data_IF_836478232653
#
_entry.id   IF_836478232653
#
_cell.length_a   1.000
_cell.length_b   1.000
_cell.length_c   1.000
_cell.angle_alpha   90.00
_cell.angle_beta   90.00
_cell.angle_gamma   90.00
#
_symmetry.space_group_name_H-M   'P 1'
#
loop_
_entity.id
_entity.type
_entity.pdbx_description
1 polymer ?
#
# COMPACT_ATOMS: atom_id res chain seq x y z
N UNK A 1 -6.26 14.87 -0.45
CA UNK A 1 -6.80 13.83 -0.92
C UNK A 1 -7.28 14.72 -2.13
N UNK A 2 -7.14 14.28 -2.91
CA UNK A 2 -7.39 14.29 -4.75
C UNK A 2 -8.57 13.85 -5.18
N UNK A 3 -9.29 12.70 -5.02
CA UNK A 3 -10.44 12.73 -5.50
C UNK A 3 -11.58 12.22 -4.87
N UNK A 4 -10.74 11.60 -3.30
CA UNK A 4 -11.69 10.94 -1.96
C UNK A 4 -11.25 9.34 -2.49
N UNK A 5 -11.55 8.68 -3.43
CA UNK A 5 -10.32 7.49 -2.75
C UNK A 5 -9.83 7.26 -1.96
N UNK A 6 -8.76 7.79 -1.78
CA UNK A 6 -7.99 7.46 -0.01
C UNK A 6 -8.50 7.77 1.02
N UNK A 7 -10.35 8.44 0.62
CA UNK A 7 -10.70 8.41 2.02
C UNK A 7 -11.91 6.95 2.34
N UNK A 8 -11.77 6.23 1.45
CA UNK A 8 -12.67 4.85 1.67
C UNK A 8 -11.80 4.30 2.73
N UNK A 9 -12.65 3.63 3.49
CA UNK A 9 -12.09 2.84 4.83
C UNK A 9 -11.20 1.17 4.81
N UNK A 10 -11.77 0.58 3.30
CA UNK A 10 -11.19 -0.23 2.24
C UNK A 10 -9.56 -0.42 2.46
N UNK A 11 -9.08 1.07 2.57
CA UNK A 11 -6.99 1.03 2.04
C UNK A 11 -6.97 0.44 3.59
N UNK A 12 -7.15 1.62 4.76
CA UNK A 12 -6.39 0.93 6.01
C UNK A 12 -6.96 -0.49 6.45
N UNK A 13 -7.89 -0.74 5.86
CA UNK A 13 -8.41 -2.71 6.53
C UNK A 13 -7.51 -3.15 5.64
N UNK A 14 -7.56 -2.96 4.66
CA UNK A 14 -6.32 -3.88 3.92
C UNK A 14 -5.16 -3.76 3.65
N UNK A 15 -4.77 -2.68 4.54
CA UNK A 15 -3.26 -2.60 4.38
C UNK A 15 -3.12 -3.34 6.05
N UNK A 16 -4.20 -3.49 7.20
CA UNK A 16 -3.67 -4.26 8.13
C UNK A 16 -3.56 -5.69 7.97
N UNK A 17 -4.71 -6.08 7.20
CA UNK A 17 -4.69 -7.50 6.32
C UNK A 17 -3.74 -7.92 5.98
N UNK A 18 -2.63 -7.11 5.13
CA UNK A 18 -1.52 -7.57 4.10
C UNK A 18 -0.51 -7.22 5.44
N UNK A 19 -0.41 -6.59 6.58
CA UNK A 19 0.91 -6.48 7.32
C UNK A 19 0.53 -7.73 8.53
N UNK A 20 -0.71 -8.32 8.46
CA UNK A 20 -0.44 -9.73 9.34
C UNK A 20 -0.04 -10.97 8.20
N UNK A 21 -0.18 -10.46 7.56
CA UNK A 21 -0.16 -12.12 6.33
C UNK A 21 1.32 -11.47 6.02
N UNK A 22 1.77 -10.54 6.35
CA UNK A 22 3.46 -10.03 5.58
C UNK A 22 4.58 -10.45 6.60
N UNK A 23 3.60 -10.69 8.06
CA UNK A 23 4.09 -11.54 9.44
C UNK A 23 4.77 -10.05 10.18
N UNK A 24 4.01 -9.19 10.41
CA UNK A 24 4.27 -7.97 11.67
C UNK A 24 3.79 -8.72 12.70
N UNK A 25 4.46 -8.31 14.02
CA UNK A 25 4.85 -8.72 15.22
C UNK A 25 3.14 -8.33 15.76
N UNK A 26 2.65 -7.05 15.47
CA UNK A 26 1.39 -6.16 15.83
C UNK A 26 1.10 -5.36 14.77
N UNK A 27 -0.47 -5.34 14.94
CA UNK A 27 -1.23 -4.90 13.84
C UNK A 27 -2.17 -3.91 14.57
N UNK A 28 -2.25 -2.84 14.25
CA UNK A 28 -3.58 -1.95 15.15
C UNK A 28 -4.31 -1.36 14.05
N UNK A 29 -5.73 -1.00 14.12
CA UNK A 29 -6.58 -0.22 13.62
C UNK A 29 -6.86 0.93 13.81
N UNK A 30 -6.43 2.13 13.86
CA UNK A 30 -7.01 3.20 14.96
C UNK A 30 -7.68 4.48 13.88
N UNK A 31 -8.83 5.20 14.76
CA UNK A 31 -9.30 6.01 14.17
C UNK A 31 -8.53 7.71 14.96
N UNK A 32 -8.08 8.27 13.81
CA UNK A 32 -7.63 9.95 14.45
C UNK A 32 -8.51 10.74 14.96
N UNK A 33 -9.54 10.72 14.81
CA UNK A 33 -10.31 11.66 14.96
C UNK A 33 -11.20 12.42 14.29
N UNK A 34 -11.97 13.17 14.50
CA UNK A 34 -12.61 14.16 13.26
C UNK A 34 -13.91 12.96 12.56
N UNK A 35 -14.34 13.91 11.52
CA UNK A 35 -15.35 13.86 10.95
C UNK A 35 -14.72 12.94 9.81
N UNK A 36 -15.89 11.98 9.19
CA UNK A 36 -15.16 11.12 8.07
C UNK A 36 -14.52 10.18 8.30
N UNK A 37 -15.23 8.72 8.31
CA UNK A 37 -14.26 7.72 8.42
C UNK A 37 -13.32 6.95 8.20
N UNK A 38 -13.38 6.65 6.85
CA UNK A 38 -11.94 6.44 5.46
C UNK A 38 -11.16 7.79 6.35
N UNK A 39 -11.09 8.74 5.73
CA UNK A 39 -9.81 9.67 6.29
C UNK A 39 -9.25 9.45 7.73
N UNK A 40 -10.28 9.25 8.58
CA UNK A 40 -9.57 9.40 9.84
C UNK A 40 -8.99 8.02 10.03
N UNK A 41 -8.95 6.76 9.54
CA UNK A 41 -8.91 5.69 9.72
C UNK A 41 -7.72 4.88 9.05
N UNK A 42 -6.59 4.73 9.98
CA UNK A 42 -4.78 3.97 9.98
C UNK A 42 -4.45 2.98 10.30
N UNK A 43 -3.98 1.99 9.43
CA UNK A 43 -3.53 0.75 10.02
C UNK A 43 -1.85 1.58 10.51
N UNK A 44 -1.36 0.73 11.58
CA UNK A 44 -0.26 0.64 12.28
C UNK A 44 0.24 -0.78 11.97
N UNK A 45 1.50 -0.28 12.06
CA UNK A 45 2.53 -2.16 12.85
C UNK A 45 3.81 -1.63 13.23
N UNK A 46 3.68 -3.24 13.81
CA UNK A 46 5.36 -3.12 14.37
C UNK A 46 5.82 -4.58 14.67
N UNK A 47 7.07 -4.41 13.75
CA UNK A 47 7.80 -5.79 13.54
C UNK A 47 9.22 -5.87 13.90
N UNK A 48 9.34 -6.96 14.92
CA UNK A 48 10.57 -7.04 15.99
C UNK A 48 11.56 -7.92 14.63
N UNK A 49 12.56 -7.21 15.30
CA UNK A 49 14.30 -7.06 14.94
C UNK A 49 15.03 -7.82 15.42
N UNK A 50 15.09 -9.50 15.82
CA UNK A 50 15.71 -10.20 16.76
C UNK A 50 16.92 -11.04 16.39
N UNK A 51 17.27 -10.67 15.10
CA UNK A 51 18.43 -11.00 14.73
C UNK A 51 18.35 -12.27 13.86
N UNK A 52 16.79 -12.86 13.84
CA UNK A 52 16.74 -14.15 13.52
C UNK A 52 16.44 -14.34 11.63
N UNK A 53 17.22 -15.03 11.42
CA UNK A 53 16.05 -15.38 9.55
C UNK A 53 15.20 -15.06 9.72
N UNK A 54 14.23 -15.64 10.54
CA UNK A 54 12.45 -15.61 10.51
C UNK A 54 12.55 -13.95 10.50
N UNK A 55 12.88 -13.39 11.35
CA UNK A 55 12.87 -12.24 11.75
C UNK A 55 13.44 -11.47 10.28
N UNK A 56 14.04 -11.60 9.92
CA UNK A 56 14.58 -11.23 8.79
C UNK A 56 13.35 -11.26 7.39
N UNK A 57 13.29 -12.37 7.21
CA UNK A 57 11.89 -12.23 6.28
C UNK A 57 10.77 -11.61 6.61
N UNK A 58 10.20 -11.71 7.79
CA UNK A 58 8.74 -10.82 7.85
C UNK A 58 9.20 -9.55 7.49
N UNK A 59 10.34 -9.22 8.07
CA UNK A 59 10.81 -7.51 8.40
C UNK A 59 10.84 -7.09 6.90
N UNK A 60 11.24 -8.01 5.45
CA UNK A 60 11.61 -7.51 4.04
C UNK A 60 10.49 -7.48 3.80
N UNK A 61 9.29 -8.29 4.23
CA UNK A 61 7.75 -7.96 3.64
C UNK A 61 6.71 -7.18 4.06
N UNK A 62 6.97 -6.79 5.30
CA UNK A 62 6.26 -5.70 5.87
C UNK A 62 6.81 -4.34 5.55
N UNK A 63 7.69 -4.33 5.55
CA UNK A 63 8.97 -3.29 5.18
C UNK A 63 8.49 -2.95 3.31
N UNK A 64 8.25 -3.68 2.63
CA UNK A 64 8.03 -3.55 1.27
C UNK A 64 6.61 -3.14 0.94
N UNK A 65 5.28 -4.45 1.83
CA UNK A 65 4.14 -4.22 1.38
C UNK A 65 3.26 -3.20 2.11
N UNK A 66 3.98 -2.69 3.38
CA UNK A 66 3.32 -1.66 4.26
C UNK A 66 3.41 -0.56 3.42
N UNK A 67 4.72 0.37 2.79
CA UNK A 67 4.72 1.54 1.96
C UNK A 67 4.13 1.32 0.92
N UNK A 68 4.38 -0.08 0.34
CA UNK A 68 3.51 -0.34 -1.08
C UNK A 68 1.77 -0.24 -1.21
N UNK A 69 1.33 -0.42 -0.08
CA UNK A 69 -0.32 -0.05 0.35
C UNK A 69 -0.09 1.74 0.12
N UNK A 70 0.80 1.93 0.86
CA UNK A 70 0.36 3.59 0.69
C UNK A 70 0.62 3.84 -0.54
N UNK A 71 1.89 3.76 -1.14
CA UNK A 71 1.68 4.12 -2.14
C UNK A 71 0.63 4.03 -3.54
N UNK A 72 -0.34 2.74 -3.53
CA UNK A 72 -1.27 1.97 -4.00
C UNK A 72 -2.83 2.78 -3.37
N UNK A 73 -2.70 3.00 -2.44
CA UNK A 73 -4.11 4.30 -1.94
C UNK A 73 -3.82 5.27 -3.01
N UNK A 74 -2.42 6.29 -2.97
CA UNK A 74 -2.32 7.56 -3.32
C UNK A 74 -2.73 7.28 -4.65
N UNK A 75 -2.22 6.23 -5.35
CA UNK A 75 -2.32 6.25 -6.95
C UNK A 75 -3.17 5.83 -7.25
N UNK A 76 -4.74 5.11 -6.63
CA UNK A 76 -5.41 5.26 -6.71
C UNK A 76 -6.80 6.20 -7.10
N UNK A 77 -6.25 7.77 -5.62
CA UNK A 77 -6.26 8.39 -5.57
C UNK A 77 -5.67 9.71 -6.65
N UNK A 78 -4.97 9.50 -7.40
CA UNK A 78 -5.07 10.19 -8.46
C UNK A 78 -3.60 10.86 -8.66
N UNK A 79 -3.18 10.90 -7.14
CA UNK A 79 -1.90 11.91 -6.75
C UNK A 79 -0.88 11.50 -7.98
N UNK A 80 -0.07 12.70 -8.33
CA UNK A 80 1.15 12.57 -9.33
C UNK A 80 1.96 11.92 -8.44
N UNK A 81 2.32 12.27 -7.23
CA UNK A 81 3.85 11.72 -6.78
C UNK A 81 3.60 10.55 -6.93
N UNK A 82 2.31 10.39 -6.13
CA UNK A 82 2.33 8.42 -6.48
C UNK A 82 2.39 7.60 -7.29
N UNK A 83 2.11 8.51 -8.73
CA UNK A 83 2.12 7.48 -9.96
C UNK A 83 3.62 7.79 -10.32
N UNK A 84 4.52 8.71 -10.10
CA UNK A 84 5.82 8.74 -10.48
C UNK A 84 6.83 7.54 -9.58
N UNK A 85 6.39 7.45 -7.99
CA UNK A 85 7.16 6.37 -7.18
C UNK A 85 6.56 5.20 -7.51
N UNK A 86 5.34 4.42 -8.34
CA UNK A 86 4.70 3.79 -8.52
C UNK A 86 5.61 3.20 -9.51
N UNK A 87 5.73 4.00 -10.40
CA UNK A 87 7.22 3.52 -11.75
C UNK A 87 8.10 3.51 -11.20
N UNK A 88 8.64 4.59 -10.77
CA UNK A 88 10.63 4.08 -10.07
C UNK A 88 10.89 3.09 -9.05
N UNK A 89 9.58 2.62 -8.53
CA UNK A 89 9.90 1.12 -7.60
C UNK A 89 9.11 0.05 -7.80
N UNK A 90 8.34 0.05 -9.29
CA UNK A 90 7.75 -1.07 -9.74
C UNK A 90 6.67 -1.52 -8.94
N UNK A 91 5.93 -0.75 -8.43
CA UNK A 91 4.85 -1.06 -7.65
C UNK A 91 3.43 -1.73 -8.54
N UNK A 92 3.23 -3.00 -8.64
CA UNK A 92 2.69 -3.10 -9.65
C UNK A 92 1.05 -2.80 -9.31
N UNK A 93 0.23 -2.08 -10.16
CA UNK A 93 -1.05 -1.46 -10.00
C UNK A 93 -1.66 -1.85 -10.84
N UNK A 94 -2.48 -3.08 -10.59
CA UNK A 94 -3.57 -3.99 -11.62
C UNK A 94 -4.24 -2.90 -12.16
N UNK A 95 -4.76 -2.35 -11.81
CA UNK A 95 -6.39 -0.75 -12.58
C UNK A 95 -5.74 -0.23 -12.70
N UNK A 96 -3.94 0.10 -13.47
CA UNK A 96 -3.44 1.13 -14.06
C UNK A 96 -2.95 -0.10 -15.12
N UNK A 97 -3.27 -1.17 -15.17
CA UNK A 97 -2.16 -2.09 -16.31
C UNK A 97 -2.53 -2.11 -17.43
N UNK A 98 -4.20 -2.15 -17.78
CA UNK A 98 -4.44 -1.57 -18.85
C UNK A 98 -4.34 -0.63 -19.63
N UNK A 99 -4.16 0.78 -19.14
CA UNK A 99 -3.18 1.64 -19.86
C UNK A 99 -2.22 1.59 -20.33
N UNK A 100 -1.30 0.35 -19.52
CA UNK A 100 0.24 0.49 -19.68
C UNK A 100 -0.06 -0.76 -20.56
N UNK A 101 -0.92 -2.04 -20.68
CA UNK A 101 -1.28 -2.45 -22.19
C UNK A 101 -1.42 -2.08 -23.24
N UNK A 102 -2.63 -1.15 -23.05
CA UNK A 102 -2.84 -0.29 -24.33
C UNK A 102 -1.53 0.39 -24.89
N UNK A 103 -0.79 1.16 -24.01
CA UNK A 103 0.48 1.35 -24.37
C UNK A 103 1.36 0.05 -24.91
N UNK A 104 1.12 -0.38 -24.33
CA UNK A 104 2.63 -1.37 -24.91
C UNK A 104 1.85 -2.48 -25.85
N UNK A 105 0.71 -2.20 -26.12
CA UNK A 105 0.16 -3.55 -27.52
C UNK A 105 1.32 -3.20 -28.54
N UNK A 106 2.87 -2.26 -28.33
CA UNK A 106 3.48 -2.33 -28.91
C UNK A 106 4.63 -3.03 -29.02
N UNK A 107 4.08 -4.12 -28.30
CA UNK A 107 5.33 -5.31 -28.08
C UNK A 107 5.52 -5.47 -26.68
N UNK A 108 5.68 -4.30 -25.97
CA UNK A 108 6.05 -4.41 -23.99
C UNK A 108 4.91 -5.40 -23.52
N UNK A 109 5.47 -6.38 -23.02
CA UNK A 109 4.73 -7.01 -22.25
C UNK A 109 5.05 -6.92 -20.83
N UNK A 110 4.44 -5.87 -20.60
CA UNK A 110 4.32 -5.57 -18.25
C UNK A 110 6.10 -5.82 -18.38
#
# INVERSE_FOLDING_TARGET
MLDGSDAIADWPLLNAMINISSGASWVSIHHGGGVGIGRSIHAGQVSVADGTPLAAQKLARVLTNDPGMGVIRHVDAGYDRANEVAAQRNVHIPMQAHSHEAKSANGDLL
#
